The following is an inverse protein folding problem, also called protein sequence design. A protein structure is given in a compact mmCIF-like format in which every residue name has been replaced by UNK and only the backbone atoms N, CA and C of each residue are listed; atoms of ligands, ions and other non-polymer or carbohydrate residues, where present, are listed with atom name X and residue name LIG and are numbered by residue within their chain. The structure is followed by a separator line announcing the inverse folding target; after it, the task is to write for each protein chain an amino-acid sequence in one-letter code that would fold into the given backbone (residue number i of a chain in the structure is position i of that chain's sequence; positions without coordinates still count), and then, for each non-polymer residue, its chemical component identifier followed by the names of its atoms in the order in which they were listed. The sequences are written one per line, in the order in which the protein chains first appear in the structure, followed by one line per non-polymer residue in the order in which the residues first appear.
data_IF_447043700043
#
_entry.id   IF_447043700043
#
_cell.length_a   1.000
_cell.length_b   1.000
_cell.length_c   1.000
_cell.angle_alpha   90.00
_cell.angle_beta   90.00
_cell.angle_gamma   90.00
#
_symmetry.space_group_name_H-M   'P 1'
#
loop_
_entity.id
_entity.type
_entity.pdbx_description
1 polymer ?
#
# COMPACT_ATOMS: atom_id res chain seq x y z
N UNK A 1 -10.22 6.93 -1.05
CA UNK A 1 -9.20 6.27 -1.51
C UNK A 1 -8.84 7.49 -2.67
N UNK A 2 -7.36 7.50 -2.76
CA UNK A 2 -6.76 8.33 -3.95
C UNK A 2 -6.04 8.20 -4.38
N UNK A 3 -6.14 8.52 -5.83
CA UNK A 3 -5.23 7.74 -7.50
C UNK A 3 -4.17 8.73 -7.51
N UNK A 4 -2.95 8.34 -7.87
CA UNK A 4 -1.95 8.95 -8.44
C UNK A 4 -1.38 8.10 -9.74
N UNK A 5 -1.05 9.17 -11.01
CA UNK A 5 -0.35 8.41 -12.26
C UNK A 5 1.14 9.26 -12.20
N UNK A 6 1.61 8.05 -12.37
CA UNK A 6 3.21 8.65 -12.57
C UNK A 6 4.01 7.19 -13.54
N UNK A 7 4.61 8.40 -14.41
CA UNK A 7 5.02 7.31 -15.88
C UNK A 7 4.32 5.97 -16.45
N UNK A 8 3.28 6.43 -16.86
CA UNK A 8 1.64 5.83 -17.01
C UNK A 8 1.31 4.62 -16.41
N UNK A 9 1.88 4.44 -15.26
CA UNK A 9 1.56 3.66 -13.78
C UNK A 9 0.90 4.38 -12.67
N UNK A 10 -0.45 3.36 -12.59
CA UNK A 10 -1.45 4.20 -11.99
C UNK A 10 -1.40 3.57 -10.73
N UNK A 11 -1.54 4.23 -9.66
CA UNK A 11 -1.68 3.91 -7.95
C UNK A 11 -2.73 4.29 -7.60
N UNK A 12 -3.49 3.12 -6.63
CA UNK A 12 -4.56 3.56 -5.90
C UNK A 12 -4.59 3.45 -4.31
N UNK A 13 -4.53 3.92 -3.80
CA UNK A 13 -4.62 4.02 -2.13
C UNK A 13 -5.89 4.02 -1.68
N UNK A 14 -5.67 2.84 -0.82
CA UNK A 14 -7.07 3.11 0.29
C UNK A 14 -6.55 2.60 1.57
N UNK A 15 -7.75 3.28 2.69
CA UNK A 15 -6.69 2.86 3.82
C UNK A 15 -8.76 2.31 4.46
N UNK A 16 -8.06 0.80 5.84
CA UNK A 16 -9.41 0.49 6.05
C UNK A 16 -9.04 0.27 7.49
N UNK A 17 -10.42 0.24 8.55
CA UNK A 17 -9.79 -0.41 9.94
C UNK A 17 -9.27 -1.70 10.36
N UNK A 18 -8.53 -2.18 10.75
CA UNK A 18 -8.29 -3.52 11.32
C UNK A 18 -8.95 -3.81 12.30
N UNK A 19 -9.01 -5.24 12.97
CA UNK A 19 -9.19 -5.64 14.66
C UNK A 19 -8.12 -6.87 14.86
N UNK A 20 -8.11 -7.16 13.60
CA UNK A 20 -7.12 -8.79 13.57
C UNK A 20 -6.31 -8.85 12.72
N UNK A 21 -5.46 -9.72 12.26
CA UNK A 21 -4.05 -9.91 11.06
C UNK A 21 -5.39 -10.80 9.95
N UNK A 22 -6.11 -11.22 10.59
CA UNK A 22 -6.81 -12.06 9.18
C UNK A 22 -7.76 -10.98 8.55
N UNK A 23 -8.43 -9.94 9.05
CA UNK A 23 -8.97 -8.50 8.16
C UNK A 23 -8.19 -8.31 7.06
N UNK A 24 -6.90 -8.05 7.26
CA UNK A 24 -5.45 -7.67 6.31
C UNK A 24 -6.02 -8.84 4.88
N UNK A 25 -5.67 -10.15 5.93
CA UNK A 25 -5.54 -10.98 4.50
C UNK A 25 -7.32 -10.84 3.91
N UNK A 26 -7.82 -10.78 4.37
CA UNK A 26 -9.39 -10.91 3.82
C UNK A 26 -9.18 -9.76 2.76
N UNK A 27 -9.25 -8.47 3.15
CA UNK A 27 -8.90 -7.18 2.71
C UNK A 27 -8.08 -7.39 1.52
N UNK A 28 -6.66 -8.12 1.11
CA UNK A 28 -5.67 -8.21 -0.08
C UNK A 28 -6.05 -9.34 -0.97
N UNK A 29 -7.26 -10.37 -0.49
CA UNK A 29 -7.51 -11.23 -1.48
C UNK A 29 -9.09 -10.36 -2.12
N UNK A 30 -9.81 -9.96 -1.06
CA UNK A 30 -10.54 -9.12 -1.99
C UNK A 30 -10.09 -7.93 -3.22
N UNK A 31 -9.16 -7.16 -2.85
CA UNK A 31 -8.90 -6.14 -3.45
C UNK A 31 -7.92 -6.90 -4.56
N UNK A 32 -7.17 -8.06 -4.58
CA UNK A 32 -6.60 -8.87 -5.67
C UNK A 32 -7.80 -9.44 -6.35
N UNK A 33 -9.25 -9.81 -6.08
CA UNK A 33 -9.86 -10.41 -6.87
C UNK A 33 -10.95 -9.03 -7.77
N UNK A 34 -11.16 -8.01 -7.09
CA UNK A 34 -11.70 -6.91 -7.48
C UNK A 34 -10.70 -6.25 -8.45
N UNK A 35 -9.40 -5.89 -8.49
CA UNK A 35 -8.23 -5.57 -9.11
C UNK A 35 -7.76 -6.46 -10.08
N UNK A 36 -7.89 -7.82 -10.63
CA UNK A 36 -7.55 -8.33 -11.42
C UNK A 36 -6.54 -8.26 -12.15
N UNK A 37 -6.81 -7.38 -12.84
CA UNK A 37 -6.00 -6.33 -13.74
C UNK A 37 -4.32 -5.98 -12.85
N UNK A 38 -4.44 -5.71 -11.85
CA UNK A 38 -3.36 -5.06 -11.38
C UNK A 38 -2.14 -5.63 -11.40
N UNK A 39 -1.09 -5.35 -11.01
CA UNK A 39 0.21 -5.99 -11.36
C UNK A 39 0.50 -5.99 -9.85
N UNK A 40 0.25 -5.58 -8.96
CA UNK A 40 0.53 -5.37 -7.47
C UNK A 40 -0.04 -5.39 -6.85
N UNK A 41 -0.71 -5.25 -5.51
CA UNK A 41 -1.74 -5.19 -4.49
C UNK A 41 -0.78 -5.07 -3.21
N UNK A 42 -0.21 -3.84 -3.06
CA UNK A 42 1.18 -3.71 -1.43
C UNK A 42 0.17 -3.40 -0.46
N UNK A 43 1.13 -3.87 0.38
CA UNK A 43 0.14 -3.05 2.05
C UNK A 43 1.21 -2.86 2.99
N UNK A 44 0.71 -2.18 3.81
CA UNK A 44 1.41 -2.09 5.15
C UNK A 44 0.33 -1.65 6.40
N UNK A 45 0.82 -2.55 7.51
CA UNK A 45 -0.59 -2.15 8.96
C UNK A 45 -0.31 -1.48 10.34
N UNK A 46 -0.59 -1.31 10.85
CA UNK A 46 -0.38 -1.04 12.05
C UNK A 46 -1.47 -1.66 12.88
N UNK A 47 -1.53 -3.07 13.86
CA UNK A 47 -2.18 -3.45 14.39
C UNK A 47 -2.01 -3.16 16.18
N UNK A 48 -3.07 -2.38 17.04
CA UNK A 48 -2.36 -1.98 18.49
C UNK A 48 -1.42 -1.11 18.17
N UNK A 49 -0.51 -0.93 19.56
CA UNK A 49 0.48 -0.16 19.35
C UNK A 49 1.91 -0.86 18.75
N UNK A 50 2.31 -2.45 18.89
CA UNK A 50 3.28 -3.08 18.88
C UNK A 50 3.19 -4.07 17.59
N UNK A 51 2.18 -4.32 17.13
CA UNK A 51 2.04 -5.29 16.06
C UNK A 51 1.98 -4.35 14.56
N UNK A 52 2.99 -4.88 13.74
CA UNK A 52 2.86 -4.41 12.23
C UNK A 52 3.39 -5.01 11.08
N UNK A 53 3.23 -5.18 10.23
CA UNK A 53 3.50 -5.78 8.79
C UNK A 53 3.68 -5.17 7.99
N UNK A 54 3.85 -5.48 6.89
CA UNK A 54 3.91 -5.23 5.18
C UNK A 54 4.42 -6.04 4.37
N UNK A 55 3.54 -6.21 3.19
CA UNK A 55 3.57 -6.66 1.66
C UNK A 55 4.31 -6.09 0.61
N UNK A 56 5.15 -5.77 -0.24
CA UNK A 56 5.23 -5.29 -1.30
C UNK A 56 5.00 -6.26 -2.54
N UNK A 57 4.06 -7.44 -2.15
CA UNK A 57 3.56 -7.83 -3.49
C UNK A 57 4.09 -7.95 -4.76
N UNK A 58 5.64 -8.73 -5.08
CA UNK A 58 6.54 -9.04 -5.81
C UNK A 58 6.99 -7.36 -6.76
N UNK A 59 6.96 -6.66 -5.79
CA UNK A 59 7.58 -5.11 -6.03
C UNK A 59 9.12 -5.61 -5.71
N UNK A 60 10.36 -4.75 -5.71
CA UNK A 60 11.50 -5.17 -4.74
C UNK A 60 11.43 -4.57 -3.41
N UNK A 61 12.00 -5.37 -2.69
CA UNK A 61 12.36 -5.63 -1.29
C UNK A 61 12.32 -4.39 -0.33
N UNK A 62 11.33 -3.78 0.13
CA UNK A 62 10.99 -2.61 0.96
C UNK A 62 11.05 -1.65 0.33
N UNK A 63 10.72 -1.85 -0.71
CA UNK A 63 10.82 -0.50 -1.52
C UNK A 63 8.59 0.17 -1.91
N UNK A 64 7.96 -0.76 -1.32
CA UNK A 64 6.58 -0.56 -1.13
C UNK A 64 5.97 -0.88 -0.16
N UNK A 65 5.68 -1.38 0.67
CA UNK A 65 4.67 -1.69 1.80
C UNK A 65 5.65 -1.37 2.75
N UNK A 66 7.15 -1.01 3.00
CA UNK A 66 7.97 -0.90 4.13
C UNK A 66 7.31 0.70 4.59
N UNK A 67 7.22 1.71 3.66
CA UNK A 67 7.05 2.95 3.29
C UNK A 67 5.99 3.07 3.86
N UNK A 68 4.85 2.48 3.72
CA UNK A 68 3.50 2.34 3.73
C UNK A 68 3.27 2.68 5.39
N UNK A 69 4.13 1.38 5.94
CA UNK A 69 4.33 1.08 7.97
C UNK A 69 4.69 2.08 8.43
N UNK A 70 5.69 2.96 7.85
CA UNK A 70 6.46 4.18 8.08
C UNK A 70 5.48 5.26 8.44
N UNK A 71 4.69 5.69 7.54
CA UNK A 71 3.68 6.41 7.08
C UNK A 71 2.61 6.41 8.32
N UNK A 72 1.96 5.33 8.64
CA UNK A 72 1.00 4.76 9.58
C UNK A 72 1.71 4.79 10.79
N UNK A 73 3.32 4.85 11.33
CA UNK A 73 3.91 5.33 12.51
C UNK A 73 4.23 6.89 13.00
N UNK A 74 4.53 7.31 11.56
CA UNK A 74 4.63 9.04 11.64
C UNK A 74 2.96 9.83 11.93
N UNK A 75 1.78 9.37 11.25
CA UNK A 75 0.85 9.39 11.53
C UNK A 75 0.08 9.28 12.68
N UNK A 76 0.74 8.31 13.71
CA UNK A 76 0.33 8.20 14.67
C UNK A 76 -0.89 7.24 15.04
N UNK A 77 -1.14 6.11 13.33
CA UNK A 77 -2.17 5.48 13.15
C UNK A 77 -2.24 3.98 13.38
N UNK A 78 -3.10 3.88 14.52
CA UNK A 78 -3.44 2.29 15.02
C UNK A 78 -4.65 1.71 14.64
N UNK A 79 -4.54 -0.01 14.53
CA UNK A 79 -5.26 -0.31 14.09
C UNK A 79 -6.06 -0.03 12.53
N UNK A 80 -4.99 0.52 11.91
CA UNK A 80 -5.03 0.90 10.43
C UNK A 80 -4.84 0.07 9.51
N UNK A 81 -4.80 -0.37 8.40
CA UNK A 81 -4.51 -0.99 7.18
C UNK A 81 -4.07 -0.27 5.90
N UNK A 82 -3.12 0.07 5.52
CA UNK A 82 -2.99 0.99 3.87
C UNK A 82 -2.79 -0.18 2.76
N UNK A 83 -3.36 -0.10 1.83
CA UNK A 83 -3.51 -0.50 0.43
C UNK A 83 -3.02 0.03 -0.59
N UNK A 84 -2.15 -0.57 -1.64
CA UNK A 84 -1.76 0.46 -2.63
C UNK A 84 -1.65 -0.81 -3.90
N UNK A 85 -3.23 -0.29 -4.74
CA UNK A 85 -2.98 -1.31 -5.61
C UNK A 85 -2.25 -0.35 -7.52
N UNK A 86 -1.60 -0.73 -8.08
CA UNK A 86 -0.94 -1.07 -8.96
C UNK A 86 -0.90 -1.31 -10.19
N UNK A 87 -1.47 -0.63 -11.36
CA UNK A 87 -1.42 -1.00 -12.60
C UNK A 87 -0.20 -0.50 -13.00
N UNK A 88 0.66 -1.87 -14.07
CA UNK A 88 1.68 -0.86 -14.51
C UNK A 88 1.44 -0.22 -16.12
N UNK A 89 2.46 0.78 -16.59
CA UNK A 89 2.22 1.60 -17.25
C UNK A 89 3.65 1.02 -18.34
N UNK A 90 3.80 0.18 -18.41
CA UNK A 90 4.85 -0.01 -19.49
C UNK A 90 6.23 0.54 -19.21
N UNK A 91 6.42 1.34 -18.54
CA UNK A 91 7.77 1.93 -17.75
C UNK A 91 7.81 1.54 -16.53
N UNK A 92 9.43 1.18 -16.23
CA UNK A 92 9.93 0.68 -15.33
C UNK A 92 10.25 1.90 -14.08
N UNK A 93 10.04 2.13 -12.87
CA UNK A 93 10.40 2.97 -11.73
C UNK A 93 11.23 3.13 -11.55
N UNK A 94 11.97 1.97 -11.14
CA UNK A 94 13.22 2.04 -10.58
C UNK A 94 12.93 1.98 -8.84
N UNK A 95 13.59 1.59 -7.50
CA UNK A 95 13.32 1.64 -6.37
C UNK A 95 12.99 2.75 -5.68
N UNK A 96 13.86 4.04 -5.79
CA UNK A 96 13.89 5.25 -5.40
C UNK A 96 12.51 5.46 -5.85
N UNK A 97 11.58 5.86 -6.84
CA UNK A 97 11.44 6.11 -7.18
C UNK A 97 9.37 5.19 -6.64
N UNK A 98 9.61 4.01 -6.78
CA UNK A 98 9.27 3.65 -6.25
C UNK A 98 8.10 3.38 -4.96
N UNK A 99 9.46 3.91 -4.29
CA UNK A 99 9.72 4.09 -2.46
C UNK A 99 9.06 5.54 -2.63
N UNK A 100 9.41 6.53 -3.38
CA UNK A 100 8.78 7.44 -3.09
C UNK A 100 7.33 7.68 -3.53
N UNK A 101 6.51 6.81 -4.85
CA UNK A 101 5.54 7.01 -5.38
C UNK A 101 4.30 6.32 -4.26
N UNK A 102 4.80 5.18 -3.57
CA UNK A 102 3.82 4.14 -2.75
C UNK A 102 4.34 5.28 -1.55
N UNK A 103 5.36 5.77 -0.69
CA UNK A 103 4.83 6.85 0.12
C UNK A 103 4.26 7.70 -0.38
N UNK A 104 4.14 8.85 -1.00
CA UNK A 104 3.14 9.60 -1.78
C UNK A 104 1.35 9.04 -2.07
N UNK A 105 1.15 8.59 -2.47
CA UNK A 105 -0.26 8.37 -2.61
C UNK A 105 -0.93 7.94 -1.42
N UNK A 106 0.58 6.91 -0.82
CA UNK A 106 -0.60 6.86 0.72
C UNK A 106 -0.67 8.02 1.66
N UNK A 107 -0.11 8.75 1.43
CA UNK A 107 -0.02 10.13 2.41
C UNK A 107 -1.10 10.96 2.22
N UNK A 108 -1.26 10.86 0.68
CA UNK A 108 -2.31 11.37 0.10
C UNK A 108 -3.83 11.40 1.31
N UNK A 109 -4.06 9.93 1.35
CA UNK A 109 -5.29 9.54 2.62
C UNK A 109 -5.67 10.39 3.26
N UNK A 110 -4.23 11.21 3.80
CA UNK A 110 -4.21 12.02 5.30
C UNK A 110 -4.56 13.36 5.14
N UNK A 111 -4.77 14.06 3.53
CA UNK A 111 -4.60 14.69 3.11
C UNK A 111 -6.66 15.39 2.62
#
# INVERSE_FOLDING_TARGET
MKELIIKKSKFISVIYDINNIDDVKKIHISLKEEHKKAKHVVYGYILDQNTFGYNDDKEPQGSAGLPIVNLLKIKKQTNKAIFVIRYFGGTKLGKSNLLRTYLKVANMLFD
#
